data_IF_762299486038
#
_entry.id   IF_762299486038
#
_cell.length_a   1.000
_cell.length_b   1.000
_cell.length_c   1.000
_cell.angle_alpha   90.00
_cell.angle_beta   90.00
_cell.angle_gamma   90.00
#
_symmetry.space_group_name_H-M   'P 1'
#
loop_
_entity.id
_entity.type
_entity.pdbx_description
1 polymer ?
#
# COMPACT_ATOMS: atom_id res chain seq x y z
N UNK A 1 3.50 -38.78 1.03
CA UNK A 1 2.20 -37.90 0.45
C UNK A 1 2.83 -36.42 0.83
N UNK A 2 2.38 -35.97 -0.41
CA UNK A 2 2.78 -34.25 -0.28
C UNK A 2 1.86 -34.01 0.94
N UNK A 3 2.28 -32.62 1.95
CA UNK A 3 2.04 -31.87 3.07
C UNK A 3 1.24 -30.83 2.95
N UNK A 4 0.32 -31.18 3.72
CA UNK A 4 -0.80 -30.06 3.12
C UNK A 4 -0.50 -29.02 4.20
N UNK A 5 -0.99 -27.58 3.14
CA UNK A 5 -0.98 -26.68 4.02
C UNK A 5 -2.04 -25.97 3.95
N UNK A 6 -2.59 -24.80 4.70
CA UNK A 6 -3.62 -24.20 4.80
C UNK A 6 -2.94 -22.11 4.63
N UNK A 7 -3.54 -21.50 3.96
CA UNK A 7 -3.32 -20.21 4.09
C UNK A 7 -4.73 -19.61 4.34
N UNK A 8 -5.02 -18.74 5.56
CA UNK A 8 -6.07 -18.19 5.68
C UNK A 8 -5.74 -16.65 5.22
N UNK A 9 -6.45 -16.10 4.32
CA UNK A 9 -6.84 -14.81 3.69
C UNK A 9 -6.17 -15.12 2.20
N UNK A 10 -6.81 -14.91 1.16
CA UNK A 10 -6.48 -14.52 0.12
C UNK A 10 -6.34 -12.92 -0.40
N UNK A 11 -5.72 -11.93 0.08
CA UNK A 11 -4.79 -10.92 -0.08
C UNK A 11 -3.91 -11.23 -0.62
N UNK A 12 -3.04 -10.43 -1.61
CA UNK A 12 -1.78 -10.37 -2.11
C UNK A 12 -0.57 -10.88 -1.20
N UNK A 13 -0.71 -11.09 0.14
CA UNK A 13 0.48 -11.78 0.77
C UNK A 13 0.09 -13.14 0.80
N UNK A 14 -1.07 -13.43 1.45
CA UNK A 14 -2.28 -14.71 1.49
C UNK A 14 -1.48 -15.55 0.31
N UNK A 15 -2.19 -14.96 -1.31
CA UNK A 15 -1.76 -15.39 -2.47
C UNK A 15 -0.21 -15.95 -2.70
N UNK A 16 0.51 -14.77 -2.73
CA UNK A 16 2.16 -15.03 -2.01
C UNK A 16 2.38 -15.70 -1.81
N UNK A 17 2.40 -16.33 -0.44
CA UNK A 17 2.66 -17.22 0.75
C UNK A 17 2.19 -18.62 -0.24
N UNK A 18 0.51 -18.56 -0.45
CA UNK A 18 0.58 -19.84 -1.22
C UNK A 18 1.21 -20.47 -2.58
N UNK A 19 1.22 -19.24 -3.28
CA UNK A 19 1.80 -19.81 -4.97
C UNK A 19 3.41 -20.08 -4.17
N UNK A 20 4.18 -19.34 -3.15
CA UNK A 20 5.17 -19.70 -2.46
C UNK A 20 5.88 -21.41 -2.01
N UNK A 21 4.41 -21.79 -1.29
CA UNK A 21 4.08 -23.08 -0.86
C UNK A 21 3.56 -24.18 -2.11
N UNK A 22 3.13 -23.89 -2.75
CA UNK A 22 2.77 -24.78 -3.82
C UNK A 22 3.75 -25.06 -4.92
N UNK A 23 4.79 -24.30 -5.69
CA UNK A 23 6.05 -23.91 -6.18
C UNK A 23 7.13 -25.08 -5.33
N UNK A 24 6.80 -25.17 -4.08
CA UNK A 24 7.72 -25.92 -3.29
C UNK A 24 7.20 -27.47 -3.16
N UNK A 25 6.16 -27.76 -4.21
CA UNK A 25 5.23 -29.24 -4.03
C UNK A 25 4.51 -29.32 -2.78
N UNK A 26 3.77 -28.78 -1.96
CA UNK A 26 3.04 -28.83 -1.02
C UNK A 26 1.61 -28.46 -1.97
N UNK A 27 0.49 -29.45 -0.97
CA UNK A 27 -0.95 -29.16 -1.23
C UNK A 27 -1.46 -28.01 -0.50
N UNK A 28 -1.50 -26.99 -1.24
CA UNK A 28 -2.15 -25.78 -0.50
C UNK A 28 -3.53 -25.24 -0.87
N UNK A 29 -4.51 -24.66 -0.03
CA UNK A 29 -5.43 -24.22 0.47
C UNK A 29 -5.74 -23.21 0.75
N UNK A 30 -6.34 -22.30 -0.03
CA UNK A 30 -6.48 -20.69 0.61
C UNK A 30 -7.80 -20.64 0.97
N UNK A 31 -7.71 -20.21 2.40
CA UNK A 31 -9.63 -20.02 2.94
C UNK A 31 -10.19 -18.23 3.08
N UNK A 32 -10.55 -17.84 1.96
CA UNK A 32 -11.06 -16.52 2.21
C UNK A 32 -12.58 -16.29 2.78
N UNK A 33 -12.65 -15.39 3.79
CA UNK A 33 -13.78 -15.21 4.05
C UNK A 33 -14.68 -14.46 3.34
N UNK A 34 -14.19 -13.60 2.48
CA UNK A 34 -15.61 -12.71 1.81
C UNK A 34 -15.62 -13.79 0.64
N UNK A 35 -16.36 -13.58 -0.26
CA UNK A 35 -17.06 -14.31 -1.39
C UNK A 35 -16.47 -13.68 -2.55
N UNK A 36 -15.61 -12.83 -2.51
CA UNK A 36 -14.44 -12.18 -3.88
C UNK A 36 -12.64 -12.32 -2.94
N UNK A 37 -11.62 -13.31 -3.52
CA UNK A 37 -10.49 -12.91 -3.08
C UNK A 37 -9.87 -11.62 -3.45
N UNK A 38 -8.98 -11.36 -2.84
CA UNK A 38 -8.05 -9.85 -3.20
C UNK A 38 -7.99 -8.74 -2.15
N UNK A 39 -8.74 -9.25 -0.79
CA UNK A 39 -8.41 -8.46 0.38
C UNK A 39 -8.74 -6.96 0.16
N UNK A 40 -7.44 -5.87 0.46
CA UNK A 40 -7.91 -4.38 -0.22
C UNK A 40 -7.35 -4.31 -1.91
N UNK A 41 -6.83 -5.45 -2.50
CA UNK A 41 -6.59 -5.50 -3.91
C UNK A 41 -8.13 -5.95 -4.79
N UNK A 42 -9.30 -5.41 -4.15
CA UNK A 42 -10.57 -5.73 -5.16
C UNK A 42 -11.01 -4.88 -5.56
N UNK A 43 -11.66 -4.34 -6.61
CA UNK A 43 -12.21 -3.98 -7.67
C UNK A 43 -13.62 -4.01 -7.45
N UNK A 44 -14.67 -3.23 -7.18
CA UNK A 44 -16.13 -3.16 -6.69
C UNK A 44 -17.39 -2.16 -7.53
N UNK A 45 -17.93 -2.11 -7.23
CA UNK A 45 -19.21 -1.22 -8.35
C UNK A 45 -19.66 -0.65 -6.77
N UNK A 46 -19.05 0.40 -6.60
CA UNK A 46 -19.39 1.05 -4.85
C UNK A 46 -20.40 2.37 -4.82
N UNK A 47 -20.64 2.75 -6.56
CA UNK A 47 -21.08 4.38 -6.70
C UNK A 47 -22.29 3.70 -7.68
N UNK A 48 -22.19 4.01 -8.74
CA UNK A 48 -23.39 3.28 -10.14
C UNK A 48 -22.80 2.08 -10.82
N UNK A 49 -23.85 1.66 -11.27
CA UNK A 49 -23.82 0.65 -11.92
C UNK A 49 -22.78 0.64 -13.35
N UNK A 50 -21.87 0.06 -13.72
CA UNK A 50 -20.92 -0.14 -13.99
C UNK A 50 -19.64 1.03 -14.22
N UNK A 51 -19.60 1.25 -12.77
CA UNK A 51 -18.57 2.22 -12.43
C UNK A 51 -18.17 1.55 -11.56
N UNK A 52 -16.68 1.48 -11.84
CA UNK A 52 -15.71 0.39 -11.28
C UNK A 52 -14.54 1.01 -9.93
N UNK A 53 -14.73 0.37 -8.93
CA UNK A 53 -13.80 1.51 -8.01
C UNK A 53 -12.75 0.32 -7.53
N UNK A 54 -11.38 0.81 -7.15
CA UNK A 54 -10.82 -0.17 -6.12
C UNK A 54 -11.23 0.16 -4.63
N UNK A 55 -11.34 -0.59 -4.12
CA UNK A 55 -11.32 -0.86 -2.73
C UNK A 55 -10.22 -0.08 -1.81
N UNK A 56 -9.16 -0.65 -2.18
CA UNK A 56 -8.17 -0.34 -0.98
C UNK A 56 -7.11 0.58 -2.20
N UNK A 57 -6.38 -0.81 -2.97
CA UNK A 57 -5.54 0.10 -3.49
C UNK A 57 -5.63 0.36 -5.06
N UNK A 58 -5.61 1.57 -5.77
CA UNK A 58 -5.47 1.86 -7.49
C UNK A 58 -4.69 1.66 -7.78
N UNK A 59 -3.04 2.11 -7.63
CA UNK A 59 -1.67 2.97 -8.21
C UNK A 59 -0.77 1.44 -7.23
N UNK A 60 0.21 0.70 -8.13
CA UNK A 60 0.45 0.23 -7.79
C UNK A 60 2.32 -0.13 -7.87
N UNK A 61 2.94 0.85 -7.26
CA UNK A 61 4.89 1.14 -7.18
C UNK A 61 4.80 -0.07 -7.24
N UNK A 62 5.15 -0.63 -5.44
CA UNK A 62 5.51 -1.69 -5.19
C UNK A 62 5.17 -3.37 -5.26
N UNK A 63 4.35 -3.03 -6.20
CA UNK A 63 3.43 -4.09 -6.80
C UNK A 63 4.53 -4.40 -8.52
N UNK A 64 4.61 -3.37 -9.34
CA UNK A 64 5.02 -3.59 -10.31
C UNK A 64 6.51 -3.73 -10.09
N UNK A 65 7.60 -3.49 -8.96
CA UNK A 65 8.53 -2.74 -8.46
C UNK A 65 8.97 -4.35 -7.43
N UNK A 66 7.80 -5.15 -7.05
CA UNK A 66 8.02 -6.66 -6.62
C UNK A 66 9.04 -7.45 -7.13
N UNK A 67 9.79 -7.40 -6.58
CA UNK A 67 11.03 -8.71 -6.71
C UNK A 67 10.19 -10.05 -7.07
N UNK A 68 9.38 -10.55 -6.22
CA UNK A 68 8.42 -11.57 -5.87
C UNK A 68 7.07 -11.86 -7.02
N UNK A 69 6.44 -10.35 -7.73
CA UNK A 69 6.02 -10.53 -8.71
C UNK A 69 6.19 -10.37 -10.08
N UNK A 70 7.83 -9.47 -10.06
CA UNK A 70 8.11 -9.74 -11.47
C UNK A 70 8.75 -10.76 -12.05
N UNK A 71 9.11 -12.16 -10.50
CA UNK A 71 9.35 -13.82 -10.93
C UNK A 71 8.63 -14.22 -11.45
N UNK A 72 7.04 -13.94 -11.34
CA UNK A 72 5.68 -14.78 -11.65
C UNK A 72 5.22 -14.34 -13.10
N UNK A 73 5.09 -15.11 -14.19
CA UNK A 73 4.22 -15.02 -15.33
C UNK A 73 2.69 -14.39 -15.47
N UNK A 74 2.42 -13.30 -14.51
CA UNK A 74 1.44 -12.83 -14.40
C UNK A 74 0.97 -12.04 -15.89
N UNK A 75 1.57 -11.73 -16.75
CA UNK A 75 0.99 -11.67 -17.50
C UNK A 75 0.31 -12.48 -18.69
N UNK A 76 0.65 -13.61 -18.51
CA UNK A 76 0.52 -14.83 -19.20
C UNK A 76 -1.26 -15.13 -18.38
N UNK A 77 -1.09 -14.66 -17.14
CA UNK A 77 -2.47 -14.65 -16.47
C UNK A 77 -3.70 -13.68 -16.41
N UNK A 78 -3.09 -12.48 -16.85
CA UNK A 78 -3.98 -11.50 -17.29
C UNK A 78 -3.61 -10.36 -16.67
N UNK A 79 -2.67 -10.50 -16.31
CA UNK A 79 -2.59 -8.80 -15.28
C UNK A 79 -1.71 -8.00 -16.75
N UNK A 80 -2.05 -6.87 -16.92
CA UNK A 80 -1.79 -5.54 -17.63
C UNK A 80 -1.43 -4.44 -17.00
N UNK A 81 -0.29 -3.79 -16.94
CA UNK A 81 0.25 -2.59 -15.96
C UNK A 81 0.17 -1.45 -16.79
N UNK A 82 -0.81 -0.49 -16.88
CA UNK A 82 -1.01 0.82 -17.44
C UNK A 82 -0.48 1.62 -17.19
N UNK A 83 0.73 2.30 -17.45
CA UNK A 83 1.20 4.18 -16.68
C UNK A 83 0.86 5.12 -17.46
N UNK A 84 0.45 6.01 -16.63
CA UNK A 84 -0.26 7.43 -16.93
C UNK A 84 1.24 8.11 -17.66
N UNK A 85 1.08 9.14 -18.13
CA UNK A 85 2.25 9.57 -18.89
C UNK A 85 3.31 10.39 -17.55
N UNK A 86 2.41 10.91 -16.75
CA UNK A 86 2.82 11.50 -15.25
C UNK A 86 3.10 9.89 -13.60
N UNK A 87 3.47 9.30 -13.22
CA UNK A 87 3.49 9.07 -11.86
C UNK A 87 2.54 9.89 -10.83
N UNK A 88 2.77 11.05 -10.39
CA UNK A 88 2.09 12.58 -9.83
C UNK A 88 2.55 13.36 -10.38
N UNK A 89 1.38 14.22 -9.70
CA UNK A 89 1.21 15.62 -9.76
C UNK A 89 0.82 16.20 -8.35
N UNK A 90 1.05 17.37 -8.04
CA UNK A 90 1.24 17.88 -7.04
C UNK A 90 0.94 19.85 -7.66
N UNK A 91 -0.49 19.96 -7.59
CA UNK A 91 -0.95 21.25 -7.66
C UNK A 91 -0.95 22.47 -6.31
N UNK A 92 -0.57 23.20 -6.88
CA UNK A 92 -0.49 24.72 -6.26
C UNK A 92 -1.65 25.60 -5.99
N UNK A 93 -1.66 26.53 -5.36
CA UNK A 93 -2.16 27.69 -5.19
C UNK A 93 -2.55 28.40 -6.31
N UNK A 94 -1.24 28.56 -7.00
CA UNK A 94 -1.16 29.58 -8.07
C UNK A 94 -1.35 29.10 -9.48
N UNK A 95 -1.98 27.98 -9.65
CA UNK A 95 -2.89 27.44 -10.43
C UNK A 95 -1.96 26.48 -11.24
N UNK A 96 -0.62 25.93 -11.22
CA UNK A 96 0.52 25.39 -11.54
C UNK A 96 0.22 23.73 -10.77
N UNK A 97 1.16 23.23 -11.22
CA UNK A 97 1.58 21.60 -10.91
C UNK A 97 2.95 21.37 -10.56
N UNK A 98 3.61 20.68 -9.59
CA UNK A 98 4.65 19.94 -10.02
C UNK A 98 4.31 18.49 -9.98
N UNK A 99 4.98 18.37 -11.27
CA UNK A 99 5.01 17.13 -11.64
C UNK A 99 6.05 16.35 -11.47
N UNK A 100 6.11 14.99 -11.04
CA UNK A 100 7.14 13.99 -10.72
C UNK A 100 6.91 12.87 -12.07
N UNK A 101 7.86 13.37 -13.06
CA UNK A 101 7.74 12.26 -14.14
C UNK A 101 8.70 11.11 -14.28
N UNK A 102 8.41 10.28 -14.66
CA UNK A 102 8.69 8.63 -14.78
C UNK A 102 10.69 8.93 -15.65
N UNK A 103 10.71 9.72 -16.01
CA UNK A 103 11.94 10.63 -16.36
C UNK A 103 12.87 10.85 -15.39
N UNK A 104 13.56 10.87 -14.85
CA UNK A 104 14.58 11.14 -13.13
C UNK A 104 14.89 12.99 -14.36
N UNK A 105 15.50 12.63 -15.77
CA UNK A 105 15.86 13.56 -16.04
C UNK A 105 14.97 15.23 -16.61
N UNK A 106 13.60 14.40 -16.61
CA UNK A 106 12.88 15.43 -17.04
C UNK A 106 12.14 16.07 -15.30
N UNK A 107 12.09 14.89 -14.70
CA UNK A 107 11.83 15.57 -13.42
C UNK A 107 12.97 16.69 -13.01
N UNK A 108 14.16 16.58 -13.04
CA UNK A 108 15.51 17.15 -12.32
C UNK A 108 15.02 18.46 -13.03
N UNK A 109 14.98 18.37 -14.67
CA UNK A 109 14.41 19.58 -15.53
C UNK A 109 13.53 20.42 -14.67
N UNK A 110 12.46 19.52 -14.65
CA UNK A 110 11.13 20.57 -14.08
C UNK A 110 11.38 21.24 -12.31
N UNK A 111 12.06 20.68 -11.67
CA UNK A 111 12.91 21.16 -10.49
C UNK A 111 13.74 22.13 -10.64
N UNK A 112 14.25 22.61 -11.50
CA UNK A 112 15.13 23.76 -11.73
C UNK A 112 15.90 23.47 -10.33
N UNK A 113 16.56 24.65 -9.83
CA UNK A 113 17.86 24.49 -8.88
C UNK A 113 17.55 23.82 -8.05
N UNK A 114 16.18 23.04 -8.03
CA UNK A 114 16.53 21.69 -6.86
C UNK A 114 16.83 20.44 -7.98
N UNK A 115 16.84 20.35 -8.80
CA UNK A 115 16.71 19.12 -9.81
C UNK A 115 18.38 18.39 -9.52
N UNK A 116 19.24 19.03 -9.65
CA UNK A 116 20.81 18.36 -9.11
C UNK A 116 20.57 17.82 -7.15
N UNK A 117 20.10 17.96 -6.77
CA UNK A 117 19.93 18.05 -5.61
C UNK A 117 19.20 16.84 -5.28
N UNK A 118 17.94 16.92 -6.16
CA UNK A 118 17.12 15.96 -6.13
C UNK A 118 17.41 14.47 -6.69
N UNK A 119 18.14 15.02 -7.78
CA UNK A 119 18.62 13.55 -8.94
C UNK A 119 20.11 12.82 -7.80
N UNK A 120 20.85 13.60 -6.89
CA UNK A 120 21.65 13.02 -5.60
C UNK A 120 20.83 12.12 -4.66
N UNK A 121 19.61 12.45 -4.33
CA UNK A 121 18.60 11.85 -3.42
C UNK A 121 18.31 10.75 -3.90
N UNK A 122 17.91 10.95 -5.05
CA UNK A 122 17.30 9.70 -5.82
C UNK A 122 17.70 8.37 -6.81
N UNK A 123 18.65 8.95 -7.92
CA UNK A 123 19.62 7.97 -8.78
C UNK A 123 20.15 6.97 -8.46
N UNK A 124 20.90 7.07 -6.76
CA UNK A 124 21.46 5.57 -6.64
C UNK A 124 20.66 4.46 -6.43
N UNK A 125 19.62 4.61 -6.23
CA UNK A 125 18.48 3.87 -5.85
C UNK A 125 17.92 3.18 -7.27
N UNK A 126 17.42 3.91 -8.31
CA UNK A 126 16.66 4.05 -9.28
C UNK A 126 17.29 3.31 -10.44
N UNK A 127 18.76 3.47 -10.37
CA UNK A 127 19.72 2.87 -11.40
C UNK A 127 20.04 1.39 -10.64
N UNK A 128 20.17 0.92 -9.61
CA UNK A 128 19.95 -0.16 -9.02
C UNK A 128 18.75 -0.46 -8.17
N UNK A 129 17.65 -0.46 -8.61
CA UNK A 129 16.56 -0.56 -8.03
C UNK A 129 16.38 -2.56 -8.07
N UNK A 130 16.91 -3.22 -9.01
CA UNK A 130 17.12 -4.59 -8.80
C UNK A 130 17.78 -5.26 -7.46
N UNK A 131 18.44 -4.37 -7.02
CA UNK A 131 19.41 -4.29 -6.09
C UNK A 131 18.85 -3.85 -4.66
N UNK A 132 18.05 -2.97 -4.70
CA UNK A 132 17.61 -1.96 -3.80
C UNK A 132 15.94 -2.85 -2.88
N UNK A 133 15.24 -3.06 -4.79
CA UNK A 133 13.92 -3.35 -4.22
C UNK A 133 13.93 -5.08 -3.45
N UNK A 134 14.47 -5.74 -3.52
CA UNK A 134 14.76 -6.70 -2.38
C UNK A 134 15.58 -6.48 -1.02
N UNK A 135 16.28 -5.43 -0.62
CA UNK A 135 16.50 -4.83 0.45
C UNK A 135 15.41 -4.41 1.59
N UNK A 136 15.07 -3.49 0.85
CA UNK A 136 13.85 -2.27 1.15
C UNK A 136 12.85 -3.12 1.42
N UNK A 137 11.87 -4.63 0.64
CA UNK A 137 11.16 -5.08 0.19
C UNK A 137 11.00 -6.72 1.33
N UNK A 138 11.85 -6.83 2.33
CA UNK A 138 12.60 -7.87 2.83
C UNK A 138 12.21 -7.70 4.59
N UNK A 139 12.76 -8.50 5.10
CA UNK A 139 13.27 -8.54 6.88
C UNK A 139 14.14 -7.42 6.76
N UNK A 140 14.30 -6.80 7.86
CA UNK A 140 15.87 -6.39 8.06
C UNK A 140 16.84 -7.13 8.44
N UNK A 141 17.98 -6.91 7.70
CA UNK A 141 19.17 -8.16 7.55
C UNK A 141 20.41 -7.09 8.65
N UNK A 142 20.81 -8.22 9.53
CA UNK A 142 21.94 -7.26 10.12
C UNK A 142 22.90 -6.94 9.19
N UNK A 143 23.23 -7.94 8.27
CA UNK A 143 24.16 -7.74 6.87
C UNK A 143 23.53 -7.61 5.86
N UNK A 144 23.63 -6.39 4.85
CA UNK A 144 22.25 -6.27 4.05
C UNK A 144 23.28 -6.59 2.62
N UNK A 145 22.97 -7.19 2.28
CA UNK A 145 23.76 -7.97 0.63
C UNK A 145 24.12 -7.25 -0.12
N UNK A 146 24.01 -5.84 0.14
CA UNK A 146 24.39 -4.49 -0.71
C UNK A 146 24.43 -3.51 0.55
N UNK A 147 25.57 -3.55 1.24
CA UNK A 147 26.03 -2.71 2.37
C UNK A 147 25.87 -1.51 2.00
N UNK A 148 26.95 -0.36 0.62
CA UNK A 148 26.87 0.57 0.83
C UNK A 148 25.96 1.28 0.33
N UNK A 149 24.72 0.58 -0.56
CA UNK A 149 23.63 1.50 -0.84
C UNK A 149 22.69 1.12 0.04
N UNK A 150 22.82 0.56 1.20
CA UNK A 150 21.91 0.43 2.43
C UNK A 150 22.79 1.19 3.13
N UNK A 151 23.70 1.36 3.57
CA UNK A 151 24.21 2.64 4.11
C UNK A 151 23.84 4.03 3.87
N UNK A 152 23.98 4.05 2.43
CA UNK A 152 23.24 5.13 1.67
C UNK A 152 21.85 5.67 1.89
N UNK A 153 21.30 4.94 1.76
CA UNK A 153 19.61 4.60 2.04
C UNK A 153 19.03 4.87 3.56
N UNK A 154 20.35 4.67 4.53
CA UNK A 154 20.24 4.49 5.91
C UNK A 154 20.28 6.06 6.52
N UNK A 155 21.36 6.96 5.63
CA UNK A 155 21.39 8.22 5.83
C UNK A 155 20.54 8.60 5.91
N UNK A 156 19.57 9.01 5.00
CA UNK A 156 18.71 9.61 4.57
C UNK A 156 17.21 9.30 5.34
N UNK A 157 17.11 7.92 5.18
CA UNK A 157 15.86 6.93 5.53
C UNK A 157 15.69 7.48 7.13
N UNK A 158 16.63 7.39 7.56
CA UNK A 158 16.57 7.54 9.51
C UNK A 158 16.13 8.82 9.93
N UNK A 159 16.58 9.91 8.93
CA UNK A 159 15.81 11.53 9.08
C UNK A 159 14.28 11.88 8.84
N UNK A 160 14.08 12.73 9.47
CA UNK A 160 12.63 13.42 9.37
C UNK A 160 12.72 13.49 8.06
N UNK A 161 10.99 13.91 7.21
CA UNK A 161 11.19 14.51 5.82
C UNK A 161 11.67 16.23 6.08
N UNK A 162 10.66 16.79 7.00
CA UNK A 162 10.86 18.27 7.59
C UNK A 162 12.77 18.25 7.29
N UNK A 163 13.34 17.61 8.22
CA UNK A 163 14.86 17.76 7.95
C UNK A 163 15.42 17.65 6.76
N UNK A 164 14.99 16.85 5.46
CA UNK A 164 15.75 16.47 4.40
C UNK A 164 14.97 17.67 3.79
N UNK A 165 13.70 18.45 3.44
CA UNK A 165 13.25 19.37 2.93
C UNK A 165 13.71 20.57 3.01
N UNK A 166 14.27 20.86 4.46
CA UNK A 166 15.08 21.91 4.65
C UNK A 166 16.23 22.12 3.85
N UNK A 167 16.71 21.23 3.57
CA UNK A 167 18.04 21.38 1.61
C UNK A 167 17.82 21.62 0.44
N UNK A 168 16.31 21.43 0.29
CA UNK A 168 15.47 21.61 -0.67
C UNK A 168 15.30 23.45 -1.01
N UNK A 169 15.60 24.21 -2.07
CA UNK A 169 15.21 25.97 -2.10
C UNK A 169 13.97 25.86 -2.48
N UNK A 170 13.38 24.95 -3.34
CA UNK A 170 12.23 25.92 -4.37
C UNK A 170 10.71 25.33 -2.58
N UNK A 171 10.01 25.91 -2.36
CA UNK A 171 8.32 25.89 -1.79
C UNK A 171 7.92 24.65 -2.94
N UNK A 172 8.09 24.88 -4.33
CA UNK A 172 7.65 23.90 -4.95
C UNK A 172 7.84 22.44 -4.82
N UNK A 173 9.57 22.29 -5.13
CA UNK A 173 10.02 20.98 -4.80
C UNK A 173 9.99 20.40 -3.26
N UNK A 174 9.93 21.36 -2.10
CA UNK A 174 9.29 20.88 -0.88
C UNK A 174 7.96 20.27 -0.68
N UNK A 175 7.18 20.83 -1.09
CA UNK A 175 5.85 20.51 -1.59
C UNK A 175 5.28 19.11 -2.39
N UNK A 176 5.92 19.13 -2.84
CA UNK A 176 6.24 17.98 -3.80
C UNK A 176 6.72 16.34 -2.87
N UNK A 177 7.67 16.94 -2.17
CA UNK A 177 8.20 16.04 -1.42
C UNK A 177 7.52 15.85 -0.33
N UNK A 178 6.71 16.87 0.25
CA UNK A 178 5.95 16.49 1.77
C UNK A 178 5.07 15.30 1.40
N UNK A 179 3.93 15.90 -0.16
CA UNK A 179 3.13 14.74 -0.17
C UNK A 179 3.98 13.42 -0.64
N UNK A 180 4.64 12.94 -1.22
CA UNK A 180 5.64 11.40 -0.94
C UNK A 180 5.59 11.37 0.67
N UNK A 181 5.77 12.22 1.56
CA UNK A 181 6.30 11.89 2.90
C UNK A 181 5.23 11.26 3.71
N UNK A 182 3.90 11.90 3.24
CA UNK A 182 3.02 11.89 3.96
C UNK A 182 2.42 10.20 3.47
N UNK A 183 2.96 9.72 2.86
CA UNK A 183 2.53 8.12 2.61
C UNK A 183 2.59 7.11 3.53
N UNK A 184 3.87 7.47 4.79
CA UNK A 184 4.53 7.34 6.02
C UNK A 184 3.19 6.92 6.90
N UNK A 185 2.00 7.92 6.90
CA UNK A 185 1.06 7.88 7.67
C UNK A 185 1.86 8.34 9.19
N UNK A 186 3.24 9.24 9.71
CA UNK A 186 3.84 9.82 10.39
C UNK A 186 3.79 10.87 10.33
N UNK A 187 3.78 11.77 11.48
CA UNK A 187 4.20 13.22 11.35
C UNK A 187 5.64 13.44 10.74
N UNK A 188 5.36 14.47 9.53
CA UNK A 188 6.82 14.78 9.07
C UNK A 188 7.91 15.74 9.80
N UNK A 189 7.90 15.45 11.07
CA UNK A 189 8.90 16.29 11.48
C UNK A 189 9.67 14.91 12.12
N UNK A 190 8.77 13.48 12.28
CA UNK A 190 9.35 12.32 12.81
C UNK A 190 10.35 11.60 11.87
N UNK A 191 10.97 10.75 12.92
CA UNK A 191 12.26 9.78 12.08
C UNK A 191 11.47 9.34 10.93
N UNK A 192 12.06 8.27 9.94
CA UNK A 192 11.67 7.29 8.93
C UNK A 192 10.90 8.34 8.16
N UNK A 193 10.17 9.42 8.44
CA UNK A 193 8.91 9.97 7.31
C UNK A 193 9.65 10.32 5.93
N UNK A 194 10.93 10.36 5.97
CA UNK A 194 11.87 10.80 4.63
C UNK A 194 12.13 9.33 3.88
N UNK A 195 12.14 8.31 4.62
CA UNK A 195 12.49 6.77 3.54
C UNK A 195 11.08 6.89 2.49
N UNK A 196 10.08 7.26 3.34
CA UNK A 196 9.04 7.03 2.50
C UNK A 196 8.99 7.67 1.14
N UNK A 197 9.66 9.05 1.50
CA UNK A 197 9.31 9.97 0.62
C UNK A 197 10.57 9.78 -0.78
N UNK A 198 11.10 9.48 -0.35
CA UNK A 198 12.21 8.84 -1.44
C UNK A 198 12.27 7.18 -1.87
N UNK A 199 11.67 6.49 -1.12
CA UNK A 199 10.71 5.54 -1.77
C UNK A 199 9.86 5.32 -2.39
N UNK A 200 9.28 6.60 -2.51
CA UNK A 200 7.78 7.14 -3.60
C UNK A 200 8.49 7.41 -4.69
N UNK A 201 9.43 8.71 -4.64
CA UNK A 201 10.19 8.90 -5.20
C UNK A 201 11.07 7.83 -6.20
N UNK A 202 11.89 7.05 -5.66
CA UNK A 202 12.87 6.65 -6.41
C UNK A 202 11.66 5.04 -7.29
N UNK A 203 10.78 4.35 -6.36
CA UNK A 203 9.73 3.70 -7.46
C UNK A 203 8.89 4.49 -8.81
N UNK A 204 8.65 5.55 -8.40
CA UNK A 204 8.23 6.32 -9.73
C UNK A 204 9.30 6.59 -11.15
N UNK A 205 10.45 6.67 -10.70
CA UNK A 205 11.40 6.31 -11.52
C UNK A 205 12.22 5.12 -11.62
N UNK A 206 12.01 4.47 -10.91
CA UNK A 206 12.39 2.44 -11.79
C UNK A 206 11.42 2.53 -12.50
N UNK A 207 10.24 2.65 -11.94
CA UNK A 207 9.16 1.05 -12.16
C UNK A 207 7.97 1.64 -12.59
N UNK A 208 7.62 3.39 -12.59
CA UNK A 208 6.79 4.22 -12.60
C UNK A 208 5.27 4.06 -11.41
N UNK A 209 4.46 4.42 -11.43
CA UNK A 209 3.41 4.23 -10.80
C UNK A 209 2.21 3.90 -11.05
N UNK A 210 2.07 2.44 -12.03
CA UNK A 210 1.50 2.54 -12.54
C UNK A 210 0.08 1.54 -11.87
N UNK A 211 -1.31 1.28 -12.69
CA UNK A 211 -2.60 0.95 -12.63
C UNK A 211 -2.94 -0.39 -13.72
N UNK A 212 -3.22 -1.71 -12.91
CA UNK A 212 -3.86 -2.57 -13.32
C UNK A 212 -4.99 -2.33 -14.20
N UNK A 213 -5.15 -2.81 -15.49
CA UNK A 213 -5.96 -3.15 -16.18
C UNK A 213 -7.46 -3.69 -15.61
N UNK A 214 -8.58 -3.41 -15.92
CA UNK A 214 -9.56 -3.47 -15.11
C UNK A 214 -9.69 -3.57 -13.34
N UNK A 215 -8.46 -2.82 -12.90
CA UNK A 215 -8.39 -2.49 -11.95
C UNK A 215 -7.70 -3.46 -10.79
N UNK A 216 -7.41 -3.08 -8.97
CA UNK A 216 -6.69 -4.22 -8.16
C UNK A 216 -6.96 -5.59 -8.09
N UNK A 217 -8.35 -6.11 -8.86
CA UNK A 217 -8.92 -7.10 -9.15
C UNK A 217 -8.05 -8.22 -9.86
N UNK A 218 -7.87 -7.46 -10.80
CA UNK A 218 -7.09 -7.75 -12.22
C UNK A 218 -5.07 -8.80 -11.72
N UNK A 219 -4.85 -8.08 -10.88
CA UNK A 219 -4.11 -8.77 -10.11
C UNK A 219 -3.90 -9.91 -9.21
N UNK A 220 -5.27 -9.91 -8.22
CA UNK A 220 -6.06 -10.85 -7.53
C UNK A 220 -6.15 -11.94 -8.43
N UNK A 221 -6.72 -11.55 -9.61
CA UNK A 221 -6.98 -12.98 -10.24
C UNK A 221 -6.08 -13.50 -11.01
N UNK A 222 -4.89 -12.80 -11.71
CA UNK A 222 -3.91 -13.21 -12.13
C UNK A 222 -2.90 -13.87 -11.25
N UNK A 223 -3.08 -13.93 -9.75
CA UNK A 223 -2.32 -14.61 -8.93
C UNK A 223 -3.33 -15.53 -8.51
N UNK A 224 -4.24 -15.42 -8.58
CA UNK A 224 -5.26 -16.53 -8.05
C UNK A 224 -5.44 -17.76 -9.41
N UNK A 225 -5.04 -17.17 -11.00
CA UNK A 225 -5.46 -17.90 -11.86
C UNK A 225 -3.51 -18.71 -12.22
N UNK A 226 -2.52 -18.15 -11.57
CA UNK A 226 -1.46 -18.67 -11.12
C UNK A 226 -1.31 -19.91 -10.47
N UNK A 227 -1.73 -19.44 -9.11
CA UNK A 227 -1.53 -20.48 -8.07
C UNK A 227 -2.57 -22.00 -8.62
N UNK A 228 -3.62 -21.65 -9.62
CA UNK A 228 -4.29 -22.83 -10.04
C UNK A 228 -3.68 -23.78 -10.73
N UNK A 229 -2.71 -22.88 -11.66
CA UNK A 229 -1.60 -23.89 -12.42
C UNK A 229 -0.68 -24.65 -11.78
N UNK A 230 -0.46 -24.40 -10.60
CA UNK A 230 0.14 -25.25 -9.08
C UNK A 230 -0.42 -26.26 -8.68
N UNK A 231 -1.70 -25.95 -8.64
CA UNK A 231 -2.94 -26.90 -8.36
C UNK A 231 -3.05 -26.13 -6.88
N UNK A 232 -2.90 -25.71 -6.45
CA UNK A 232 -3.72 -24.72 -5.35
C UNK A 232 -4.74 -24.20 -5.33
N UNK A 233 -5.51 -24.37 -4.15
CA UNK A 233 -7.42 -24.04 -4.42
C UNK A 233 -7.65 -22.61 -3.58
N UNK A 234 -8.34 -21.95 -4.01
CA UNK A 234 -8.72 -20.53 -3.73
C UNK A 234 -10.41 -21.40 -3.24
N UNK A 235 -10.79 -21.14 -1.67
CA UNK A 235 -12.35 -21.60 -1.27
C UNK A 235 -12.55 -20.29 -0.52
N UNK A 236 -13.58 -19.17 -0.99
CA UNK A 236 -14.34 -18.31 -0.55
C UNK A 236 -15.78 -18.44 -0.28
N UNK A 237 -15.86 -17.54 0.70
CA UNK A 237 -17.42 -17.91 1.69
C UNK A 237 -16.65 -18.73 2.99
N UNK A 238 -15.48 -18.47 3.32
CA UNK A 238 -15.01 -19.84 4.21
C UNK A 238 -13.97 -18.90 5.30
N UNK A 239 -14.74 -17.91 6.54
CA UNK A 239 -14.14 -17.75 7.45
C UNK A 239 -13.74 -18.62 8.46
N UNK A 240 -12.77 -18.31 9.02
CA UNK A 240 -12.04 -19.58 9.93
C UNK A 240 -11.68 -18.64 10.95
N UNK A 241 -12.49 -19.31 12.08
CA UNK A 241 -12.73 -18.95 13.56
C UNK A 241 -11.37 -19.11 14.15
N UNK A 242 -11.30 -20.85 14.24
CA UNK A 242 -10.01 -21.27 15.49
C UNK A 242 -9.74 -22.68 13.68
N UNK A 243 -7.97 -22.21 14.34
CA UNK A 243 -7.29 -23.29 13.52
C UNK A 243 -7.25 -24.55 14.26
N UNK A 244 -8.01 -24.74 15.63
CA UNK A 244 -7.86 -26.13 15.85
C UNK A 244 -9.38 -27.19 15.21
N UNK A 245 -9.81 -26.20 14.05
CA UNK A 245 -11.21 -26.83 13.41
C UNK A 245 -10.58 -27.48 12.08
N UNK A 246 -8.94 -27.11 11.92
CA UNK A 246 -8.88 -27.50 10.56
C UNK A 246 -7.57 -28.26 10.67
N UNK A 247 -8.03 -29.22 11.43
CA UNK A 247 -6.92 -30.55 11.79
C UNK A 247 -6.16 -31.27 10.91
N UNK A 248 -6.93 -31.20 9.43
CA UNK A 248 -6.03 -32.08 8.27
C UNK A 248 -4.69 -30.80 7.70
N UNK A 249 -4.97 -30.04 8.20
CA UNK A 249 -3.47 -29.11 7.73
C UNK A 249 -2.39 -29.21 8.37
N UNK A 250 -1.33 -29.58 7.94
CA UNK A 250 0.09 -29.69 9.08
C UNK A 250 0.63 -28.22 8.77
N UNK A 251 0.60 -27.25 8.31
CA UNK A 251 0.62 -26.10 8.35
C UNK A 251 0.09 -25.23 8.19
N UNK A 252 -0.26 -23.56 8.80
CA UNK A 252 -0.73 -22.75 8.40
C UNK A 252 0.03 -20.94 8.27
N UNK A 253 -0.32 -20.53 6.96
CA UNK A 253 0.27 -19.45 6.83
C UNK A 253 -0.61 -18.02 7.30
N UNK A 254 -1.17 -17.20 8.02
CA UNK A 254 -1.88 -16.35 8.59
C UNK A 254 -1.98 -14.74 7.92
N UNK A 255 -2.53 -14.47 6.53
CA UNK A 255 -2.75 -13.18 6.24
C UNK A 255 -4.01 -12.29 7.42
N UNK A 256 -3.67 -12.47 8.43
CA UNK A 256 -3.84 -11.55 9.86
C UNK A 256 -3.55 -11.16 10.25
N UNK A 257 -4.26 -10.07 10.92
CA UNK A 257 -3.38 -9.02 11.82
C UNK A 257 -3.32 -9.41 12.89
N UNK A 258 -2.11 -9.13 14.33
CA UNK A 258 -2.09 -9.50 15.17
C UNK A 258 -3.64 -9.94 16.05
N UNK A 259 -4.50 -8.83 15.78
CA UNK A 259 -5.60 -9.22 16.55
C UNK A 259 -6.29 -10.34 16.16
N UNK A 260 -6.73 -10.81 15.18
CA UNK A 260 -7.45 -11.99 14.28
C UNK A 260 -6.52 -12.98 14.54
N UNK A 261 -4.84 -13.21 14.43
CA UNK A 261 -4.64 -14.38 14.61
C UNK A 261 -4.57 -14.79 16.08
N UNK A 262 -4.35 -13.52 17.09
CA UNK A 262 -4.46 -14.13 18.43
C UNK A 262 -6.20 -15.00 18.65
N UNK A 263 -7.19 -14.49 18.14
CA UNK A 263 -8.66 -14.84 18.41
C UNK A 263 -8.31 -16.08 16.84
N UNK A 264 -8.06 -16.51 16.36
CA UNK A 264 -7.91 -17.73 15.05
C UNK A 264 -6.93 -18.60 15.57
N UNK A 265 -5.98 -18.21 16.57
CA UNK A 265 -5.08 -19.18 16.75
C UNK A 265 -5.28 -19.55 18.14
N UNK A 266 -6.30 -19.02 19.11
CA UNK A 266 -6.33 -19.21 20.38
C UNK A 266 -5.02 -19.47 21.27
N UNK A 267 -5.49 -21.11 21.66
CA UNK A 267 -4.45 -21.52 22.58
C UNK A 267 -3.49 -22.31 21.98
N UNK A 268 -3.27 -22.59 20.80
CA UNK A 268 -2.20 -23.19 20.17
C UNK A 268 -1.03 -22.52 20.23
N UNK A 269 -1.68 -20.94 20.45
CA UNK A 269 -0.45 -20.02 20.34
C UNK A 269 0.02 -19.77 21.82
N UNK A 270 0.90 -19.69 22.60
CA UNK A 270 1.44 -19.20 23.77
C UNK A 270 1.26 -18.30 24.34
N UNK A 271 0.60 -18.29 25.91
CA UNK A 271 -0.03 -16.98 25.99
C UNK A 271 0.66 -15.64 26.50
N UNK A 272 2.27 -15.93 26.37
CA UNK A 272 3.77 -14.80 25.88
C UNK A 272 3.52 -14.36 24.50
N UNK A 273 3.22 -15.07 24.04
CA UNK A 273 2.99 -14.99 22.49
C UNK A 273 1.68 -13.80 22.31
N UNK A 274 0.74 -14.20 22.49
CA UNK A 274 0.21 -13.34 22.74
C UNK A 274 -0.43 -11.88 23.10
N UNK A 275 -0.05 -12.26 24.09
CA UNK A 275 0.61 -10.79 24.95
C UNK A 275 1.48 -9.86 24.26
N UNK A 276 2.50 -10.50 23.42
CA UNK A 276 3.29 -9.61 22.41
C UNK A 276 2.91 -9.06 21.14
N UNK A 277 1.46 -9.91 20.50
CA UNK A 277 0.61 -9.71 19.44
C UNK A 277 -0.23 -8.33 20.31
N UNK A 278 -0.85 -8.71 21.31
CA UNK A 278 -1.73 -7.66 22.23
C UNK A 278 -1.24 -6.40 22.20
N UNK A 279 0.64 -5.99 22.05
CA UNK A 279 0.89 -4.75 22.34
C UNK A 279 0.98 -4.32 20.98
N UNK A 280 0.64 -4.66 20.12
CA UNK A 280 0.99 -4.09 18.51
C UNK A 280 -0.18 -2.84 18.42
N UNK A 281 0.14 -1.94 17.67
CA UNK A 281 -0.09 -0.65 17.45
C UNK A 281 -0.19 -0.22 15.95
N UNK A 282 -1.80 -0.32 15.86
CA UNK A 282 -2.47 0.36 14.50
C UNK A 282 -2.22 1.98 14.45
N UNK A 283 -2.05 1.98 12.91
CA UNK A 283 -1.58 3.17 12.47
C UNK A 283 -2.85 4.17 12.09
N UNK A 284 -2.54 5.43 12.22
CA UNK A 284 -3.71 6.36 11.70
C UNK A 284 -4.72 5.62 10.29
N UNK A 285 -5.89 6.24 10.06
CA UNK A 285 -7.19 5.71 9.36
C UNK A 285 -6.92 6.04 7.89
N UNK A 286 -7.27 5.69 7.18
CA UNK A 286 -8.43 6.13 5.81
C UNK A 286 -9.79 6.78 6.01
N UNK A 287 -9.92 7.91 5.44
CA UNK A 287 -11.45 8.38 4.93
C UNK A 287 -11.46 8.52 3.95
N UNK A 288 -12.35 7.70 3.70
CA UNK A 288 -12.10 7.34 1.79
C UNK A 288 -13.32 7.60 1.30
N UNK A 289 -13.06 8.59 -0.27
CA UNK A 289 -14.58 8.93 -0.66
C UNK A 289 -14.48 8.18 -2.17
N UNK A 290 -15.42 7.62 -2.76
CA UNK A 290 -15.91 6.95 -4.15
C UNK A 290 -16.52 7.85 -4.99
N UNK A 291 -15.92 8.35 -6.09
CA UNK A 291 -16.95 9.53 -6.98
C UNK A 291 -16.87 8.09 -8.88
N UNK A 292 -18.19 8.55 -9.08
CA UNK A 292 -18.71 8.28 -10.36
C UNK A 292 -18.97 10.08 -10.68
N UNK A 293 -18.21 9.88 -12.21
CA UNK A 293 -18.26 11.66 -12.55
C UNK A 293 -18.72 11.26 -14.25
N UNK A 294 -19.30 12.97 -14.42
CA UNK A 294 -19.90 13.21 -15.40
C UNK A 294 -18.80 13.17 -16.77
N UNK A 295 -17.47 14.18 -15.93
CA UNK A 295 -16.44 14.19 -16.97
C UNK A 295 -15.07 14.11 -16.36
N UNK A 296 -13.97 14.03 -17.03
CA UNK A 296 -13.15 14.37 -15.95
C UNK A 296 -12.76 15.78 -14.81
N UNK A 297 -11.99 15.30 -13.53
CA UNK A 297 -11.67 16.09 -12.81
C UNK A 297 -11.46 17.68 -13.54
N UNK A 298 -12.02 19.24 -13.60
CA UNK A 298 -11.48 20.26 -13.99
C UNK A 298 -10.56 20.82 -13.24
N UNK A 299 -9.27 20.44 -13.06
CA UNK A 299 -8.30 20.89 -12.37
C UNK A 299 -7.88 22.36 -13.03
N UNK A 300 -7.37 23.21 -12.09
CA UNK A 300 -6.48 24.41 -12.57
C UNK A 300 -5.02 24.33 -13.55
N UNK A 301 -4.51 23.16 -13.22
CA UNK A 301 -3.72 22.94 -14.15
C UNK A 301 -4.18 21.79 -14.76
N UNK A 302 -3.74 21.31 -16.14
CA UNK A 302 -4.36 20.49 -17.10
C UNK A 302 -3.24 19.60 -16.33
N UNK A 303 -2.11 19.85 -16.29
CA UNK A 303 -1.21 18.80 -16.05
C UNK A 303 -1.31 18.05 -15.14
N UNK A 304 -2.22 17.64 -14.06
CA UNK A 304 -2.85 16.81 -13.16
C UNK A 304 -3.48 15.65 -14.24
N UNK A 305 -3.75 16.06 -15.37
CA UNK A 305 -4.82 14.93 -16.63
C UNK A 305 -3.53 14.09 -16.73
N UNK A 306 -2.27 14.54 -16.41
CA UNK A 306 -1.22 13.45 -17.16
C UNK A 306 -1.00 12.52 -16.07
N UNK A 307 -1.48 12.95 -15.35
CA UNK A 307 -1.31 11.56 -13.66
C UNK A 307 -2.20 10.86 -13.14
N UNK A 308 -2.26 9.35 -13.09
CA UNK A 308 -3.21 9.01 -12.55
C UNK A 308 -3.07 9.26 -11.05
N UNK A 309 -2.62 9.85 -10.10
CA UNK A 309 -2.11 10.34 -8.62
C UNK A 309 -2.36 11.23 -8.51
N UNK A 310 -3.01 12.44 -7.49
CA UNK A 310 -2.75 13.62 -7.45
C UNK A 310 -2.82 13.89 -5.71
N UNK A 311 -1.65 14.66 -5.02
CA UNK A 311 -1.49 14.90 -3.96
C UNK A 311 -2.11 16.45 -3.98
N UNK A 312 -2.67 16.61 -2.72
CA UNK A 312 -3.60 17.55 -2.62
C UNK A 312 -3.03 17.94 -1.14
N UNK A 313 -2.50 19.13 -0.79
CA UNK A 313 -2.04 19.98 0.37
C UNK A 313 -1.35 21.22 0.64
N UNK A 314 -1.13 21.68 -0.42
CA UNK A 314 -0.62 22.95 -1.05
C UNK A 314 0.60 22.57 -0.54
N UNK A 315 1.24 23.52 0.62
CA UNK A 315 2.62 23.60 0.76
C UNK A 315 2.88 22.74 2.05
N UNK A 316 4.41 22.24 1.81
CA UNK A 316 5.28 21.31 2.50
C UNK A 316 4.44 21.52 4.31
N UNK A 317 4.44 22.67 4.43
CA UNK A 317 3.96 23.45 6.15
C UNK A 317 2.31 23.05 6.35
N UNK A 318 1.54 23.02 4.95
CA UNK A 318 0.16 22.47 5.12
C UNK A 318 0.36 20.86 5.61
N UNK A 319 0.84 20.36 4.66
CA UNK A 319 0.82 19.01 5.24
C UNK A 319 1.34 18.56 5.88
N UNK A 320 2.56 19.31 6.37
CA UNK A 320 3.39 18.69 7.78
C UNK A 320 2.21 19.13 9.00
N UNK A 321 1.21 20.38 9.09
CA UNK A 321 0.33 20.61 9.64
C UNK A 321 -0.85 19.18 9.41
N UNK A 322 -1.08 19.18 8.68
CA UNK A 322 -2.31 17.76 8.33
C UNK A 322 -2.01 16.58 9.29
N UNK A 323 -0.59 16.23 8.49
CA UNK A 323 0.29 15.21 9.11
C UNK A 323 0.10 15.14 10.58
N UNK A 324 0.38 15.62 11.48
CA UNK A 324 0.51 15.90 12.79
C UNK A 324 -0.67 16.08 13.84
N UNK A 325 -1.56 17.02 12.89
CA UNK A 325 -2.71 16.82 13.80
C UNK A 325 -3.56 15.10 13.55
N UNK A 326 -3.48 14.94 12.91
CA UNK A 326 -3.45 12.92 12.60
C UNK A 326 -2.87 12.50 13.62
N UNK A 327 -1.57 13.11 13.71
CA UNK A 327 -0.45 11.89 14.88
C UNK A 327 -1.00 12.30 16.09
N UNK A 328 -1.47 13.72 16.70
CA UNK A 328 -1.85 14.19 17.46
C UNK A 328 -3.52 13.53 18.04
N UNK A 329 -3.97 12.91 17.43
CA UNK A 329 -5.30 12.03 17.62
C UNK A 329 -6.41 13.40 17.39
N UNK A 330 -6.31 14.32 16.28
CA UNK A 330 -6.99 15.54 15.97
C UNK A 330 -7.22 15.67 14.29
N UNK A 331 -8.38 16.31 14.10
CA UNK A 331 -8.37 16.67 12.76
C UNK A 331 -7.90 17.32 11.65
N UNK A 332 -7.38 17.47 10.69
CA UNK A 332 -7.26 18.57 9.82
C UNK A 332 -8.43 19.44 9.16
N UNK A 333 -8.40 20.77 9.42
CA UNK A 333 -9.61 21.92 8.37
C UNK A 333 -8.84 21.39 7.21
N UNK A 334 -7.86 21.54 6.86
CA UNK A 334 -7.24 21.16 5.17
C UNK A 334 -6.11 20.03 5.22
N UNK A 335 -7.19 18.80 5.39
CA UNK A 335 -6.43 17.96 5.44
C UNK A 335 -5.85 17.61 4.31
N UNK A 336 -4.53 16.47 4.07
CA UNK A 336 -3.71 16.15 3.09
C UNK A 336 -4.74 15.02 2.46
N UNK A 337 -4.90 15.05 1.01
CA UNK A 337 -5.80 14.29 0.26
C UNK A 337 -4.73 13.31 -0.68
N UNK A 338 -4.84 12.11 -0.99
CA UNK A 338 -4.56 11.60 -2.12
C UNK A 338 -5.55 11.01 -2.79
N UNK A 339 -5.36 11.42 -4.00
CA UNK A 339 -6.87 11.05 -4.86
C UNK A 339 -5.88 10.45 -6.24
N UNK A 340 -6.94 9.78 -6.85
CA UNK A 340 -6.45 8.94 -8.31
C UNK A 340 -7.60 8.44 -9.05
N UNK A 341 -7.41 9.08 -10.64
CA UNK A 341 -8.43 8.95 -11.66
C UNK A 341 -8.33 7.93 -12.29
N UNK A 342 -8.18 6.98 -12.15
CA UNK A 342 -7.57 5.69 -13.31
C UNK A 342 -8.69 5.53 -14.40
N UNK A 343 -9.68 6.01 -14.70
CA UNK A 343 -10.49 6.24 -15.83
C UNK A 343 -10.10 6.77 -16.95
N UNK A 344 -9.16 8.08 -16.74
CA UNK A 344 -8.42 8.69 -17.13
C UNK A 344 -7.16 7.90 -18.51
N UNK A 345 -7.17 6.49 -17.88
CA UNK A 345 -6.06 5.77 -18.21
C UNK A 345 -6.59 4.50 -18.66
N UNK A 346 -7.86 3.64 -18.12
CA UNK A 346 -8.18 2.53 -18.17
C UNK A 346 -9.89 2.91 -19.03
N UNK A 347 -10.24 2.81 -19.94
CA UNK A 347 -11.34 3.19 -20.16
C UNK A 347 -12.14 2.16 -19.88
N UNK A 348 -12.02 1.09 -19.07
CA UNK A 348 -12.90 -0.20 -18.64
C UNK A 348 -13.58 0.24 -16.91
N UNK A 349 -13.07 1.45 -16.59
CA UNK A 349 -13.61 1.75 -15.18
C UNK A 349 -14.77 2.23 -14.74
N UNK A 350 -15.36 2.94 -16.08
CA UNK A 350 -16.52 4.04 -15.99
C UNK A 350 -17.19 3.45 -17.24
N UNK A 351 -18.54 4.02 -17.99
CA UNK A 351 -19.31 3.94 -18.85
C UNK A 351 -18.82 5.04 -20.06
N UNK A 352 -18.83 5.10 -21.17
CA UNK A 352 -18.03 5.45 -21.99
C UNK A 352 -18.37 7.31 -21.51
N UNK A 353 -17.49 8.45 -22.00
CA UNK A 353 -17.75 9.73 -21.46
C UNK A 353 -17.66 9.97 -19.80
N UNK A 354 -17.57 8.72 -19.14
CA UNK A 354 -17.97 9.03 -17.51
C UNK A 354 -16.31 8.58 -17.09
N UNK A 355 -16.36 9.18 -16.08
CA UNK A 355 -14.87 8.94 -15.05
C UNK A 355 -15.51 7.98 -13.52
N UNK A 356 -14.28 8.04 -13.09
CA UNK A 356 -14.20 7.39 -11.34
C UNK A 356 -13.01 8.44 -11.28
N UNK A 357 -13.24 8.54 -9.77
CA UNK A 357 -12.24 8.97 -8.97
C UNK A 357 -12.21 8.18 -7.65
N UNK A 358 -11.26 8.51 -6.80
CA UNK A 358 -11.42 7.98 -5.71
C UNK A 358 -10.07 9.26 -4.67
N UNK A 359 -10.83 9.63 -3.69
CA UNK A 359 -10.00 10.15 -2.75
C UNK A 359 -9.76 10.47 -1.32
N UNK A 360 -9.21 9.64 -0.50
CA UNK A 360 -8.74 9.44 0.66
C UNK A 360 -8.00 10.73 1.39
N UNK A 361 -8.15 10.77 2.95
CA UNK A 361 -7.39 11.79 3.70
C UNK A 361 -6.92 10.94 5.19
N UNK A 362 -6.11 11.42 5.88
CA UNK A 362 -5.58 10.75 7.13
C UNK A 362 -6.53 11.51 8.23
N UNK A 363 -6.85 10.35 8.64
CA UNK A 363 -7.51 10.27 10.32
C UNK A 363 -7.24 9.58 11.56
N UNK A 364 -7.13 10.16 12.35
CA UNK A 364 -6.79 8.90 13.45
C UNK A 364 -7.77 7.71 13.63
N UNK A 365 -6.95 6.71 14.15
CA UNK A 365 -7.19 5.30 13.87
C UNK A 365 -8.91 5.17 14.48
N UNK A 366 -9.81 4.60 14.15
CA UNK A 366 -10.85 4.54 14.48
C UNK A 366 -12.07 5.55 14.65
N UNK A 367 -11.97 6.79 13.55
CA UNK A 367 -12.41 7.75 13.95
C UNK A 367 -13.74 7.65 13.55
N UNK A 368 -14.80 8.58 13.73
CA UNK A 368 -16.01 8.55 13.32
C UNK A 368 -16.17 9.44 12.89
N UNK A 369 -15.41 10.48 12.63
CA UNK A 369 -15.62 11.99 12.24
C UNK A 369 -15.83 12.15 10.67
N UNK A 370 -16.78 12.35 9.86
CA UNK A 370 -17.13 13.00 8.76
C UNK A 370 -16.26 13.97 8.30
N UNK A 371 -15.23 13.43 7.24
CA UNK A 371 -14.32 14.43 6.64
C UNK A 371 -14.67 14.87 5.07
N UNK A 372 -15.98 14.43 4.71
CA UNK A 372 -16.27 14.64 3.39
C UNK A 372 -16.44 16.06 2.76
N UNK A 373 -16.83 16.84 3.93
CA UNK A 373 -16.93 18.70 3.30
C UNK A 373 -15.16 19.12 2.96
N UNK A 374 -14.48 18.66 4.37
CA UNK A 374 -13.18 19.24 4.22
C UNK A 374 -12.61 18.43 3.06
N UNK A 375 -12.83 17.06 3.03
CA UNK A 375 -12.07 16.55 1.79
C UNK A 375 -12.44 17.22 0.03
N UNK A 376 -13.62 17.75 0.29
CA UNK A 376 -14.09 17.88 -1.45
C UNK A 376 -13.68 19.37 -1.29
N UNK A 377 -13.45 20.06 -0.25
CA UNK A 377 -13.08 21.31 -0.45
C UNK A 377 -11.96 21.86 -0.87
N UNK A 378 -10.95 20.48 -0.28
CA UNK A 378 -9.68 20.50 -0.53
C UNK A 378 -9.33 20.32 -2.43
N UNK A 379 -10.25 19.58 -2.89
CA UNK A 379 -10.58 19.25 -4.02
C UNK A 379 -10.83 20.25 -5.30
N UNK A 380 -11.80 20.87 -4.74
CA UNK A 380 -12.55 22.21 -5.08
C UNK A 380 -11.13 23.32 -4.96
N UNK A 381 -10.54 23.48 -4.12
CA UNK A 381 -9.84 24.43 -3.94
C UNK A 381 -7.89 24.36 -5.02
N UNK A 382 -8.54 23.21 -6.05
CA UNK A 382 -7.54 22.84 -7.22
C UNK A 382 -8.18 22.61 -8.11
N UNK A 383 -9.13 22.38 -8.19
CA UNK A 383 -10.35 22.03 -9.33
C UNK A 383 -11.21 22.36 -8.89
N UNK A 384 -12.45 24.04 -9.32
CA UNK A 384 -13.25 24.50 -8.99
C UNK A 384 -14.11 23.73 -10.18
N UNK A 385 -15.28 23.55 -9.69
CA UNK A 385 -16.39 22.54 -10.54
C UNK A 385 -16.06 21.51 -10.27
N UNK A 386 -15.51 20.53 -9.43
CA UNK A 386 -15.60 19.02 -9.28
C UNK A 386 -16.80 18.69 -9.07
N UNK A 387 -17.42 19.77 -7.65
CA UNK A 387 -18.73 19.22 -7.07
C UNK A 387 -19.44 18.85 -7.84
N UNK A 388 -20.10 19.55 -9.17
CA UNK A 388 -20.84 20.16 -10.29
C UNK A 388 -20.48 18.57 -10.97
N UNK A 389 -19.26 17.84 -11.16
CA UNK A 389 -19.19 16.91 -11.76
C UNK A 389 -19.74 15.45 -11.07
N UNK A 390 -20.13 15.67 -9.96
CA UNK A 390 -20.27 14.43 -9.11
C UNK A 390 -21.19 13.83 -9.63
N UNK A 391 -21.23 12.45 -9.96
CA UNK A 391 -23.24 12.27 -10.42
C UNK A 391 -23.29 10.92 -9.19
N UNK A 392 -22.52 10.56 -8.51
CA UNK A 392 -22.43 9.99 -7.09
C UNK A 392 -21.57 9.69 -6.32
N UNK A 393 -21.73 9.64 -5.29
CA UNK A 393 -20.76 9.25 -4.16
C UNK A 393 -20.71 8.18 -2.84
N UNK A 394 -19.38 7.57 -2.64
CA UNK A 394 -19.90 6.71 -1.79
C UNK A 394 -18.58 6.91 -0.73
N UNK A 395 -19.08 7.35 0.76
CA UNK A 395 -18.14 7.32 1.51
C UNK A 395 -17.56 6.29 2.39
N UNK A 396 -16.60 6.34 2.36
CA UNK A 396 -16.03 5.01 3.46
C UNK A 396 -15.33 5.60 4.81
N UNK A 397 -15.62 5.23 5.72
CA UNK A 397 -15.21 5.54 7.09
C UNK A 397 -13.55 4.50 7.55
N UNK A 398 -13.03 4.53 8.69
CA UNK A 398 -12.24 3.86 9.00
C UNK A 398 -13.31 2.43 9.60
N UNK A 399 -14.33 2.57 10.18
CA UNK A 399 -15.20 1.49 10.76
C UNK A 399 -15.93 0.77 9.24
N UNK A 400 -15.82 1.49 8.24
CA UNK A 400 -16.48 0.20 6.82
C UNK A 400 -15.80 -0.29 6.04
N UNK A 401 -14.39 0.44 6.11
CA UNK A 401 -12.98 -0.30 5.87
C UNK A 401 -12.92 -1.00 5.96
N UNK A 402 -13.05 -1.49 8.28
CA UNK A 402 -12.61 -2.47 8.63
C UNK A 402 -13.89 -3.57 8.55
N UNK A 403 -14.90 -2.91 8.57
CA UNK A 403 -16.12 -4.24 7.88
C UNK A 403 -16.16 -5.08 6.51
N UNK A 404 -15.05 -4.32 6.05
CA UNK A 404 -15.38 -4.90 4.54
C UNK A 404 -13.96 -5.89 4.16
N UNK A 405 -12.86 -4.84 4.98
CA UNK A 405 -11.52 -6.30 5.45
C UNK A 405 -10.72 -6.32 6.63
N UNK A 406 -11.29 -6.96 7.29
CA UNK A 406 -11.27 -7.22 9.04
C UNK A 406 -9.13 -6.90 9.30
N UNK A 407 -8.22 -6.75 8.18
CA UNK A 407 -7.12 -6.35 8.68
C UNK A 407 -6.98 -4.75 8.51
N UNK A 408 -7.60 -3.76 8.14
CA UNK A 408 -7.79 -2.58 8.38
C UNK A 408 -8.27 -2.63 9.54
N UNK A 409 -7.77 -2.48 10.43
CA UNK A 409 -8.04 -2.34 11.84
C UNK A 409 -8.16 -0.66 12.33
N UNK A 410 -9.58 -0.77 12.14
CA UNK A 410 -9.89 0.73 12.77
C UNK A 410 -9.54 2.15 11.57
N UNK A 411 -9.70 1.31 10.31
CA UNK A 411 -9.37 2.51 8.76
C UNK A 411 -7.90 1.67 8.89
N UNK A 412 -6.99 1.19 9.42
CA UNK A 412 -5.88 1.73 9.38
C UNK A 412 -5.39 0.83 7.76
N UNK A 413 -4.62 1.21 6.99
CA UNK A 413 -4.48 0.58 5.56
C UNK A 413 -2.65 0.29 5.33
N UNK A 414 -1.68 1.05 6.39
CA UNK A 414 -0.79 0.64 6.49
C UNK A 414 0.09 -0.63 7.17
N UNK A 415 -1.26 -1.74 7.80
CA UNK A 415 -0.72 -2.77 8.82
C UNK A 415 -0.16 -3.18 9.82
N UNK A 416 -0.24 -1.23 10.37
CA UNK A 416 0.33 -0.87 11.59
C UNK A 416 0.94 0.15 11.61
N UNK A 417 1.44 0.83 13.47
CA UNK A 417 2.48 1.89 13.16
C UNK A 417 3.93 1.88 12.53
N UNK A 418 4.20 2.74 11.98
CA UNK A 418 5.57 2.32 11.09
C UNK A 418 6.82 3.32 11.87
N UNK A 419 6.51 3.61 13.23
CA UNK A 419 7.94 4.25 14.17
C UNK A 419 8.96 2.93 14.45
N UNK A 420 10.04 3.63 14.95
CA UNK A 420 11.49 2.87 14.91
C UNK A 420 11.12 1.53 15.70
N UNK A 421 10.29 1.64 16.73
CA UNK A 421 10.28 0.47 18.28
C UNK A 421 9.60 -0.88 16.83
N UNK A 422 8.35 -0.45 16.40
CA UNK A 422 7.56 -1.00 15.41
C UNK A 422 7.87 -1.77 13.99
N UNK A 423 8.58 -1.02 13.38
CA UNK A 423 9.58 -1.09 11.54
C UNK A 423 11.10 -2.46 12.48
N UNK A 424 11.31 -2.11 13.64
CA UNK A 424 12.53 -3.22 13.78
C UNK A 424 11.67 -4.51 14.26
N UNK A 425 10.73 -4.27 14.73
CA UNK A 425 10.24 -5.43 15.43
C UNK A 425 8.65 -5.80 15.63
N UNK A 426 8.34 -5.85 14.29
CA UNK A 426 7.09 -6.14 13.55
C UNK A 426 6.71 -7.86 13.58
N UNK A 427 5.35 -8.20 13.98
CA UNK A 427 4.52 -8.02 14.97
C UNK A 427 5.28 -8.12 16.32
N UNK A 428 6.47 -8.63 16.37
CA UNK A 428 7.22 -9.19 17.11
C UNK A 428 8.51 -10.06 16.46
N UNK A 429 9.62 -10.13 17.51
CA UNK A 429 11.27 -10.00 17.40
C UNK A 429 11.32 -11.14 16.49
N UNK A 430 10.19 -12.11 16.28
CA UNK A 430 9.94 -13.42 15.35
C UNK A 430 9.46 -13.40 14.31
N UNK A 431 9.27 -11.82 14.08
CA UNK A 431 9.13 -11.56 12.50
C UNK A 431 7.28 -12.41 12.11
N UNK A 432 7.95 -13.21 11.09
CA UNK A 432 6.86 -14.32 10.53
C UNK A 432 6.69 -15.66 11.20
N UNK A 433 7.60 -16.25 11.88
CA UNK A 433 7.19 -17.37 12.78
C UNK A 433 6.40 -16.75 14.09
N UNK A 434 5.69 -17.77 15.03
CA UNK A 434 4.76 -17.67 16.52
C UNK A 434 5.43 -18.52 17.05
N UNK A 435 4.73 -18.63 18.09
CA UNK A 435 5.38 -19.69 19.35
C UNK A 435 4.53 -21.09 18.95
N UNK A 436 4.29 -21.43 17.97
CA UNK A 436 3.73 -22.37 17.56
C UNK A 436 4.51 -22.87 16.52
N UNK A 437 5.03 -24.16 16.15
CA UNK A 437 6.26 -24.40 15.24
C UNK A 437 5.74 -24.78 13.80
N UNK A 438 4.37 -24.90 13.52
CA UNK A 438 3.31 -24.82 12.29
C UNK A 438 2.53 -23.83 11.86
N UNK A 439 2.74 -22.79 12.62
CA UNK A 439 1.98 -21.25 12.57
C UNK A 439 2.44 -20.13 11.84
N UNK A 440 2.35 -19.43 11.11
CA UNK A 440 3.04 -18.15 10.60
C UNK A 440 2.20 -16.95 10.37
N UNK A 441 2.74 -15.97 10.71
CA UNK A 441 2.16 -14.62 10.32
C UNK A 441 2.59 -14.34 9.08
N UNK A 442 1.46 -13.73 7.78
CA UNK A 442 2.34 -13.29 6.71
C UNK A 442 1.31 -12.13 6.44
N UNK A 443 0.95 -11.42 6.95
CA UNK A 443 0.08 -10.26 6.71
C UNK A 443 1.00 -9.06 6.49
N UNK A 444 0.49 -7.86 6.03
CA UNK A 444 1.17 -6.42 6.10
C UNK A 444 1.96 -5.92 7.57
N UNK A 445 1.06 -6.65 8.82
CA UNK A 445 1.87 -6.59 9.73
C UNK A 445 3.29 -7.05 10.41
N UNK A 446 3.29 -7.78 9.34
CA UNK A 446 5.21 -8.47 8.94
C UNK A 446 6.02 -7.44 8.28
N UNK A 447 7.22 -7.74 7.90
CA UNK A 447 8.27 -6.90 7.30
C UNK A 447 8.22 -7.58 5.82
N UNK A 448 7.99 -6.61 5.04
CA UNK A 448 8.46 -5.06 4.84
C UNK A 448 7.12 -4.02 5.93
N UNK A 449 5.80 -4.74 5.84
CA UNK A 449 4.97 -3.55 6.16
C UNK A 449 3.70 -3.67 4.88
N UNK A 450 3.19 -2.36 5.01
CA UNK A 450 2.15 -2.15 4.35
C UNK A 450 2.90 -1.93 2.73
N UNK A 451 1.76 -1.88 1.73
CA UNK A 451 1.90 -2.46 0.30
C UNK A 451 1.31 -3.35 -0.24
N UNK A 452 1.18 -3.17 -1.40
CA UNK A 452 0.58 -4.40 -2.62
C UNK A 452 1.90 -4.54 -2.97
N UNK A 453 2.67 -5.78 -2.29
CA UNK A 453 3.91 -6.24 -3.17
C UNK A 453 4.12 -7.93 -3.25
N UNK A 454 2.92 -8.62 -1.86
CA UNK A 454 3.24 -9.90 -1.51
C UNK A 454 4.43 -10.36 -0.93
N UNK A 455 5.19 -9.49 -0.20
CA UNK A 455 6.95 -9.94 0.28
C UNK A 455 6.36 -10.26 1.63
N UNK A 456 5.51 -10.25 1.98
CA UNK A 456 5.45 -10.27 3.27
C UNK A 456 4.52 -12.27 3.25
N UNK A 457 3.99 -12.33 2.59
CA UNK A 457 3.47 -13.83 2.10
C UNK A 457 4.67 -14.57 1.52
N UNK A 458 5.94 -14.36 0.80
CA UNK A 458 6.61 -14.72 0.12
C UNK A 458 7.39 -15.16 1.15
N UNK A 459 7.91 -13.70 2.59
CA UNK A 459 8.84 -14.25 2.90
C UNK A 459 8.61 -15.14 4.56
N UNK A 460 7.34 -15.16 4.56
CA UNK A 460 6.95 -15.76 5.78
C UNK A 460 6.80 -17.54 4.99
N UNK A 461 6.52 -17.72 4.08
CA UNK A 461 6.42 -18.85 3.27
C UNK A 461 7.78 -19.85 3.10
N UNK A 462 8.85 -18.89 2.98
CA UNK A 462 10.23 -18.92 2.58
C UNK A 462 10.80 -19.69 4.45
N UNK A 463 10.50 -18.58 5.25
CA UNK A 463 10.66 -19.20 7.02
C UNK A 463 10.00 -20.28 7.10
N UNK A 464 8.82 -20.38 6.55
CA UNK A 464 8.17 -22.01 7.16
C UNK A 464 8.89 -22.86 6.13
N UNK A 465 9.16 -23.20 5.20
CA UNK A 465 9.92 -23.95 4.25
C UNK A 465 11.37 -24.03 5.12
N UNK A 466 11.90 -23.42 5.43
CA UNK A 466 13.18 -23.36 6.19
C UNK A 466 13.26 -24.55 7.28
N UNK A 467 12.33 -23.80 7.92
CA UNK A 467 12.16 -24.88 8.98
C UNK A 467 11.65 -25.93 9.15
N UNK A 468 10.85 -26.50 8.00
CA UNK A 468 10.73 -27.73 7.34
C UNK A 468 12.18 -28.52 7.32
N UNK A 469 12.64 -28.28 6.08
CA UNK A 469 13.86 -28.67 5.98
C UNK A 469 14.94 -29.03 6.56
N UNK A 470 14.84 -28.28 7.92
CA UNK A 470 15.83 -28.30 9.29
C UNK A 470 15.46 -29.48 10.07
N UNK A 471 14.30 -30.49 9.88
CA UNK A 471 13.65 -31.22 10.59
C UNK A 471 14.27 -32.33 9.62
#
# INVERSE_FOLDING_TARGET
MSRKSCVIGAGPNGLAAAIVLAQAGMQVDVLEAQSTPGGAARTLELTLPGFQHDFGSAVYPLGAGSPFFSSLPLSDHGLEWIHSPAPLAHPLDDGAAVMLERDLTETQSALAIDGPAWGRLVRPFVEHWSNFAPEILGPLRVVPRHPGLMARFGMVALQSAQSVARRLRSPRTRALFAGLAAHSFLSLDEPLSAAFAVLMAVSAHAVGWPIPRGGGQSLTNALCSFLSTLKGRVITSSPVQNLASLADYELFLCDLTPRQLIEVGGQRLSESYRRQLGSYRYGAAAFKVDYALHGPIPWKSSDCLRAATVHLGGSFEEIAASEKAVRSGQHSDRPFVLLTQPSLFDHSRAPAGKHTAWAYCHVPNGSRVNMLDKLESQIERFAPGFRDCVLARRVISPSDLESMDANLVGGDIGGGVVDLRQFLFRPTWRHYATSAKDIYICSASTPPGGGVHGMCGYHAAETALSSLGRR
#
